data_IF_763976227905
#
_entry.id   IF_763976227905
#
_cell.length_a   1.000
_cell.length_b   1.000
_cell.length_c   1.000
_cell.angle_alpha   90.00
_cell.angle_beta   90.00
_cell.angle_gamma   90.00
#
_symmetry.space_group_name_H-M   'P 1'
#
loop_
_entity.id
_entity.type
_entity.pdbx_description
1 polymer ?
#
# COMPACT_ATOMS: atom_id res chain seq x y z
N UNK A 1 -27.72 -17.31 0.02
CA UNK A 1 -27.15 -15.39 -0.35
C UNK A 1 -25.66 -15.78 -0.41
N UNK A 2 -24.93 -15.69 -1.25
CA UNK A 2 -23.79 -15.97 -1.72
C UNK A 2 -22.76 -14.46 -1.27
N UNK A 3 -22.50 -14.00 0.05
CA UNK A 3 -21.19 -13.30 0.23
C UNK A 3 -20.31 -13.27 -0.60
N UNK A 4 -20.41 -12.04 -1.78
CA UNK A 4 -19.59 -11.78 -2.73
C UNK A 4 -18.65 -11.74 -1.86
N UNK A 5 -17.06 -12.17 -1.64
CA UNK A 5 -15.98 -11.99 -0.92
C UNK A 5 -15.10 -10.66 -2.07
N UNK A 6 -15.70 -9.62 -1.96
CA UNK A 6 -14.60 -8.64 -2.80
C UNK A 6 -13.16 -8.85 -1.72
N UNK A 7 -12.43 -9.50 -2.22
CA UNK A 7 -11.11 -9.50 -1.62
C UNK A 7 -9.98 -8.31 -2.30
N UNK A 8 -9.64 -7.55 -2.03
CA UNK A 8 -8.34 -6.69 -2.49
C UNK A 8 -7.31 -7.88 -2.55
N UNK A 9 -6.43 -8.06 -3.05
CA UNK A 9 -5.23 -8.23 -2.32
C UNK A 9 -4.30 -7.45 -2.44
N UNK A 10 -2.92 -7.61 -1.34
CA UNK A 10 -1.77 -6.30 -1.54
C UNK A 10 -0.65 -7.68 -1.36
N UNK A 11 0.47 -7.61 -2.41
CA UNK A 11 1.51 -8.26 -2.51
C UNK A 11 2.40 -7.38 -2.40
N UNK A 12 3.41 -7.77 -1.36
CA UNK A 12 4.62 -6.56 -1.29
C UNK A 12 6.08 -8.00 -1.72
N UNK A 13 6.89 -7.49 -2.15
CA UNK A 13 8.16 -8.56 -1.96
C UNK A 13 9.51 -7.50 -2.51
N UNK A 14 10.57 -7.42 -2.79
CA UNK A 14 11.01 -7.03 -3.07
C UNK A 14 12.28 -7.61 -3.92
N UNK A 15 12.43 -6.97 -4.94
CA UNK A 15 13.43 -7.44 -6.38
C UNK A 15 14.51 -7.12 -6.43
N UNK A 16 15.22 -7.83 -6.83
CA UNK A 16 16.82 -7.93 -6.44
C UNK A 16 17.23 -6.57 -7.67
N UNK A 17 16.38 -6.64 -8.85
CA UNK A 17 16.67 -5.24 -9.61
C UNK A 17 15.86 -3.63 -9.24
N UNK A 18 14.91 -4.04 -8.81
CA UNK A 18 13.91 -2.86 -8.70
C UNK A 18 13.71 -2.36 -7.76
N UNK A 19 14.41 -3.28 -6.56
CA UNK A 19 13.93 -2.96 -5.56
C UNK A 19 12.91 -3.78 -4.10
N UNK A 20 12.23 -2.93 -2.97
CA UNK A 20 11.34 -3.20 -2.64
C UNK A 20 9.79 -2.90 -3.52
N UNK A 21 8.51 -3.74 -3.79
CA UNK A 21 7.74 -3.36 -4.62
C UNK A 21 6.43 -3.61 -4.14
N UNK A 22 5.55 -2.87 -4.06
CA UNK A 22 3.70 -3.29 -3.58
C UNK A 22 2.88 -3.29 -5.13
N UNK A 23 2.06 -4.18 -4.71
CA UNK A 23 1.27 -4.17 -5.79
C UNK A 23 -0.12 -4.64 -5.54
N UNK A 24 -1.64 -3.83 -5.87
CA UNK A 24 -2.70 -4.28 -5.54
C UNK A 24 -3.04 -4.91 -6.87
N UNK A 25 -4.22 -6.06 -6.47
CA UNK A 25 -5.08 -6.90 -7.34
C UNK A 25 -6.16 -6.67 -7.30
N UNK A 26 -7.25 -6.37 -7.73
CA UNK A 26 -8.72 -6.34 -7.34
C UNK A 26 -8.84 -7.87 -8.12
N UNK A 27 -10.28 -8.38 -7.84
CA UNK A 27 -10.88 -9.52 -8.26
C UNK A 27 -11.23 -9.26 -9.85
N UNK A 28 -11.11 -8.39 -10.80
CA UNK A 28 -11.21 -8.82 -11.94
C UNK A 28 -10.04 -8.82 -12.90
N UNK A 29 -9.13 -9.27 -11.68
CA UNK A 29 -7.32 -9.37 -12.65
C UNK A 29 -7.11 -7.94 -13.01
N UNK A 30 -7.01 -6.66 -12.51
CA UNK A 30 -6.37 -5.97 -12.42
C UNK A 30 -5.33 -5.75 -11.46
N UNK A 31 -3.96 -5.66 -11.70
CA UNK A 31 -3.10 -5.27 -10.91
C UNK A 31 -2.16 -4.22 -11.47
N UNK A 32 -2.06 -3.29 -10.02
CA UNK A 32 -0.97 -1.91 -10.73
C UNK A 32 -0.06 -1.71 -9.36
N UNK A 33 1.30 -1.17 -9.71
CA UNK A 33 2.08 -0.97 -9.02
C UNK A 33 2.03 0.16 -7.96
N UNK A 34 2.42 -0.03 -6.96
CA UNK A 34 2.38 1.27 -6.10
C UNK A 34 3.46 2.01 -5.15
N UNK A 35 3.57 2.86 -5.32
CA UNK A 35 4.77 3.22 -4.24
C UNK A 35 4.51 3.21 -2.65
N UNK A 36 3.16 3.34 -2.31
CA UNK A 36 2.30 3.10 -1.18
C UNK A 36 0.87 3.10 -1.54
N UNK A 37 0.40 2.37 -0.75
CA UNK A 37 -1.28 1.82 -0.89
C UNK A 37 -1.63 1.86 0.23
N UNK A 38 -2.86 1.76 0.31
CA UNK A 38 -3.58 1.24 1.42
C UNK A 38 -4.96 0.54 1.30
N UNK A 39 -5.20 -0.21 2.24
CA UNK A 39 -6.77 -1.11 1.97
C UNK A 39 -7.40 -1.32 3.30
N UNK A 40 -8.80 -0.90 3.32
CA UNK A 40 -9.60 -0.97 4.52
C UNK A 40 -10.90 0.20 4.86
N UNK A 41 -11.86 -0.04 5.17
CA UNK A 41 -12.76 1.06 5.55
C UNK A 41 -12.34 2.91 5.77
N UNK A 42 -10.98 2.89 5.59
CA UNK A 42 -10.21 4.16 5.45
C UNK A 42 -9.27 4.11 4.55
N UNK A 43 -9.61 3.51 3.66
CA UNK A 43 -8.60 3.97 2.49
C UNK A 43 -8.62 5.03 1.54
N UNK A 44 -9.51 5.62 1.57
CA UNK A 44 -9.53 7.01 1.08
C UNK A 44 -8.85 8.45 1.86
N UNK A 45 -8.55 8.65 2.78
CA UNK A 45 -8.41 8.93 4.11
C UNK A 45 -6.33 8.55 3.92
N UNK A 46 -7.00 7.45 3.60
CA UNK A 46 -5.12 7.09 4.03
C UNK A 46 -4.05 7.40 2.83
N UNK A 47 -4.83 6.57 1.82
CA UNK A 47 -4.43 7.13 0.76
C UNK A 47 -4.04 8.93 0.05
N UNK A 48 -4.85 9.56 0.69
CA UNK A 48 -4.85 11.26 0.46
C UNK A 48 -3.49 11.11 1.95
N UNK A 49 -3.05 10.80 2.45
CA UNK A 49 -2.05 10.89 4.14
C UNK A 49 -1.11 10.45 3.23
N UNK A 50 -0.83 9.42 2.78
CA UNK A 50 0.18 8.38 1.80
C UNK A 50 0.55 9.88 0.66
N UNK A 51 0.23 9.91 -0.08
CA UNK A 51 0.24 11.09 -1.39
C UNK A 51 0.93 12.11 -0.72
N UNK A 52 0.61 12.81 0.18
CA UNK A 52 1.45 13.89 0.85
C UNK A 52 2.49 13.63 1.89
N UNK A 53 3.34 12.50 1.96
CA UNK A 53 4.59 12.25 2.42
C UNK A 53 5.28 11.70 1.40
N UNK A 54 4.92 11.06 0.34
CA UNK A 54 5.82 10.55 -0.27
C UNK A 54 5.76 12.07 -1.42
N UNK A 55 4.80 12.42 -1.84
CA UNK A 55 5.30 13.76 -2.61
C UNK A 55 6.72 14.77 -1.97
N UNK A 56 6.78 14.77 -0.49
CA UNK A 56 7.83 15.60 0.36
C UNK A 56 9.35 14.80 0.52
N UNK A 57 9.12 13.86 0.65
CA UNK A 57 10.24 12.97 0.47
C UNK A 57 10.28 11.82 -0.13
N UNK A 58 10.99 11.84 -1.25
CA UNK A 58 11.78 10.39 -2.25
C UNK A 58 12.39 9.34 -1.41
N UNK A 59 13.19 10.17 -1.07
CA UNK A 59 14.00 8.61 -0.16
C UNK A 59 13.71 8.22 1.25
N UNK A 60 12.91 7.43 2.04
CA UNK A 60 12.59 6.95 3.01
C UNK A 60 13.37 5.81 3.55
N UNK A 61 14.37 6.02 4.54
CA UNK A 61 14.74 4.58 5.65
C UNK A 61 13.41 3.44 6.23
N UNK A 62 14.20 1.99 6.29
CA UNK A 62 13.23 1.04 6.79
C UNK A 62 12.64 1.99 8.18
N UNK A 63 13.15 2.48 8.82
CA UNK A 63 12.19 2.92 10.14
C UNK A 63 11.61 4.13 10.23
N UNK A 64 11.88 4.74 9.38
CA UNK A 64 10.43 6.09 8.80
C UNK A 64 9.73 4.99 8.29
N UNK A 65 9.70 4.41 7.27
CA UNK A 65 8.48 3.36 6.82
C UNK A 65 7.85 2.88 7.73
N UNK A 66 8.11 2.13 8.68
CA UNK A 66 7.52 1.08 9.67
C UNK A 66 7.06 2.59 10.65
N UNK A 67 7.44 3.49 10.82
CA UNK A 67 6.78 4.32 11.55
C UNK A 67 5.20 4.83 10.94
N UNK A 68 5.44 5.13 10.12
CA UNK A 68 4.85 5.33 8.95
C UNK A 68 3.13 4.19 8.64
N UNK A 69 3.63 3.05 8.61
CA UNK A 69 2.74 2.08 8.25
C UNK A 69 2.05 1.15 9.32
N UNK A 70 2.07 2.26 11.06
CA UNK A 70 1.78 1.50 12.05
C UNK A 70 0.19 2.02 11.83
N UNK A 71 -0.55 1.29 12.51
CA UNK A 71 -2.40 1.20 12.22
C UNK A 71 -3.20 2.19 12.89
N UNK A 72 -3.45 2.99 12.29
CA UNK A 72 -4.71 4.10 12.81
C UNK A 72 -6.19 3.37 12.26
N UNK A 73 -6.48 2.24 12.23
CA UNK A 73 -7.39 1.87 11.61
C UNK A 73 -7.69 1.23 9.86
N UNK A 74 -6.27 1.84 9.22
CA UNK A 74 -6.34 0.90 8.29
C UNK A 74 -4.81 0.26 8.43
N UNK A 75 -4.31 -0.83 7.41
CA UNK A 75 -3.29 -1.44 7.21
C UNK A 75 -2.65 -0.44 5.96
N UNK A 76 -1.63 0.40 6.60
CA UNK A 76 -1.09 1.62 5.28
C UNK A 76 0.21 0.85 4.84
N UNK A 77 0.47 0.23 3.80
CA UNK A 77 1.62 -0.64 3.29
C UNK A 77 2.18 0.44 2.36
N UNK A 78 3.72 0.41 2.42
CA UNK A 78 4.51 1.02 1.65
C UNK A 78 5.33 0.37 0.93
N UNK A 79 6.14 0.44 -0.53
CA UNK A 79 6.55 -0.29 -1.29
C UNK A 79 8.04 0.64 -0.94
N UNK A 80 9.04 0.63 -0.30
CA UNK A 80 9.95 1.28 -0.51
C UNK A 80 11.12 1.64 -1.80
#
# INVERSE_FOLDING_TARGET
LGSFLFLGMILIGIDEEQGPQVYKCDPAGYYCGFKATAAGVKQTESTSFLEKKVKKKFDWTFEQTVEVSQPKGADFFYGI
#
